data_IF_715740107063
#
_entry.id   IF_715740107063
#
_cell.length_a   1.000
_cell.length_b   1.000
_cell.length_c   1.000
_cell.angle_alpha   90.00
_cell.angle_beta   90.00
_cell.angle_gamma   90.00
#
_symmetry.space_group_name_H-M   'P 1'
#
loop_
_entity.id
_entity.type
_entity.pdbx_description
1 polymer ?
#
# COMPACT_ATOMS: atom_id res chain seq x y z
N UNK A 1 27.84 29.86 -22.82
CA UNK A 1 26.86 29.20 -22.33
C UNK A 1 27.32 27.71 -22.10
N UNK A 2 26.92 27.65 -20.93
CA UNK A 2 26.84 25.94 -20.25
C UNK A 2 25.38 25.65 -20.13
N UNK A 3 24.91 24.55 -21.13
CA UNK A 3 24.18 23.82 -21.51
C UNK A 3 23.05 23.29 -19.62
N UNK A 4 22.58 23.75 -19.39
CA UNK A 4 21.63 22.96 -17.44
C UNK A 4 21.64 22.24 -18.15
N UNK A 5 21.72 20.76 -17.79
CA UNK A 5 21.60 19.82 -17.82
C UNK A 5 20.59 19.73 -16.94
N UNK A 6 19.28 19.03 -17.60
CA UNK A 6 18.16 19.00 -16.14
C UNK A 6 18.15 17.78 -15.44
N UNK A 7 18.63 18.09 -14.23
CA UNK A 7 18.70 17.59 -12.99
C UNK A 7 17.59 16.10 -13.55
N UNK A 8 18.14 14.68 -13.38
CA UNK A 8 17.23 13.96 -13.70
C UNK A 8 16.02 13.25 -13.50
N UNK A 9 14.86 13.56 -13.94
CA UNK A 9 13.80 13.44 -13.57
C UNK A 9 13.49 11.87 -13.23
N UNK A 10 12.89 12.58 -11.91
CA UNK A 10 12.68 11.39 -11.28
C UNK A 10 11.57 10.64 -12.02
N UNK A 11 11.89 9.36 -11.65
CA UNK A 11 10.98 8.34 -11.99
C UNK A 11 9.56 8.55 -11.59
N UNK A 12 8.48 8.16 -12.75
CA UNK A 12 7.43 7.83 -12.73
C UNK A 12 6.79 6.80 -11.18
N UNK A 13 5.73 7.50 -10.35
CA UNK A 13 5.24 6.44 -9.14
C UNK A 13 4.25 5.55 -9.66
N UNK A 14 4.07 5.05 -8.98
CA UNK A 14 3.24 3.53 -9.50
C UNK A 14 2.45 3.51 -7.75
N UNK A 15 1.46 3.73 -7.40
CA UNK A 15 0.90 3.61 -6.00
C UNK A 15 0.12 1.69 -5.78
N UNK A 16 0.70 1.12 -5.30
CA UNK A 16 0.57 0.00 -4.86
C UNK A 16 -0.24 -0.56 -3.69
N UNK A 17 -1.64 -0.47 -3.80
CA UNK A 17 -2.58 -0.70 -2.97
C UNK A 17 -2.58 -3.08 -2.91
N UNK A 18 -2.57 -3.12 -1.73
CA UNK A 18 -2.37 -4.23 -1.00
C UNK A 18 -3.86 -5.26 -1.04
N UNK A 19 -3.80 -6.03 -1.18
CA UNK A 19 -5.23 -7.00 -0.61
C UNK A 19 -5.96 -6.79 0.75
N UNK A 20 -7.44 -7.52 1.13
CA UNK A 20 -8.01 -7.40 2.45
C UNK A 20 -6.64 -8.88 3.12
N UNK A 21 -6.73 -8.12 4.38
CA UNK A 21 -6.10 -8.61 5.52
C UNK A 21 -4.56 -9.19 5.28
N UNK A 22 -4.30 -8.19 5.06
CA UNK A 22 -2.55 -8.45 4.63
C UNK A 22 -2.09 -6.97 4.74
N UNK A 23 -0.33 -6.06 4.30
CA UNK A 23 -0.14 -4.71 4.56
C UNK A 23 0.69 -4.34 3.52
N UNK A 24 1.06 -3.33 3.25
CA UNK A 24 2.05 -2.77 2.38
C UNK A 24 3.40 -3.41 2.64
N UNK A 25 3.97 -3.96 3.58
CA UNK A 25 5.53 -5.00 3.73
C UNK A 25 5.40 -6.46 3.19
N UNK A 26 3.70 -6.59 3.76
CA UNK A 26 3.78 -7.96 2.88
C UNK A 26 4.13 -8.00 1.64
N UNK A 27 3.19 -6.86 1.11
CA UNK A 27 3.01 -6.91 -0.82
C UNK A 27 4.02 -6.87 -1.48
N UNK A 28 5.01 -5.44 -0.62
CA UNK A 28 6.31 -5.30 -0.86
C UNK A 28 6.89 -6.64 -1.36
N UNK A 29 6.96 -7.74 -0.15
CA UNK A 29 7.49 -8.63 -0.13
C UNK A 29 7.21 -9.69 -1.44
N UNK A 30 5.76 -9.59 -1.71
CA UNK A 30 5.27 -10.47 -2.92
C UNK A 30 5.81 -9.55 -4.46
N UNK A 31 5.68 -8.29 -4.42
CA UNK A 31 6.06 -7.61 -5.30
C UNK A 31 7.46 -7.51 -5.37
N UNK A 32 8.48 -8.57 -4.68
CA UNK A 32 9.85 -8.61 -5.19
C UNK A 32 10.44 -8.32 -6.40
N UNK A 33 9.51 -9.18 -7.10
CA UNK A 33 10.29 -9.25 -8.44
C UNK A 33 9.61 -8.49 -9.45
N UNK A 34 8.09 -8.14 -9.52
CA UNK A 34 8.06 -7.18 -10.08
C UNK A 34 8.77 -5.59 -9.65
N UNK A 35 9.25 -5.08 -8.70
CA UNK A 35 9.89 -3.91 -8.40
C UNK A 35 11.14 -3.72 -8.37
N UNK A 36 12.36 -4.96 -9.02
CA UNK A 36 13.11 -5.23 -9.49
C UNK A 36 13.48 -5.28 -10.74
N UNK A 37 12.16 -5.73 -12.14
CA UNK A 37 12.26 -5.36 -12.96
C UNK A 37 11.34 -3.86 -13.74
N UNK A 38 11.08 -3.22 -12.26
CA UNK A 38 10.07 -1.53 -12.37
C UNK A 38 11.35 -0.73 -12.24
N UNK A 39 12.21 -0.98 -11.18
CA UNK A 39 13.28 -0.15 -10.81
C UNK A 39 13.71 1.10 -11.59
N UNK A 40 14.40 0.66 -12.91
CA UNK A 40 15.03 1.45 -13.73
C UNK A 40 13.77 2.46 -14.60
N UNK A 41 12.38 2.32 -14.43
CA UNK A 41 11.42 3.00 -14.97
C UNK A 41 10.49 3.77 -13.90
N UNK A 42 10.05 2.91 -12.90
CA UNK A 42 9.45 3.21 -12.21
C UNK A 42 9.54 3.39 -10.59
N UNK A 43 9.49 4.26 -9.75
CA UNK A 43 8.98 3.72 -7.67
C UNK A 43 7.79 3.45 -7.73
N UNK A 44 7.97 2.33 -6.74
CA UNK A 44 6.52 1.69 -6.11
C UNK A 44 6.56 2.07 -4.97
N UNK A 45 5.04 2.87 -4.89
CA UNK A 45 4.60 3.20 -3.18
C UNK A 45 4.05 2.17 -3.00
N UNK A 46 4.33 1.73 -1.93
CA UNK A 46 3.24 0.98 -1.19
C UNK A 46 2.17 1.22 0.17
N UNK A 47 1.27 1.71 -0.04
CA UNK A 47 0.14 2.60 1.04
C UNK A 47 -0.50 0.87 1.75
N UNK A 48 -0.47 1.40 3.34
CA UNK A 48 -1.10 0.84 4.37
C UNK A 48 -2.53 1.24 4.24
N UNK A 49 -3.51 0.59 4.21
CA UNK A 49 -4.93 0.37 4.16
C UNK A 49 -5.19 1.01 6.11
N UNK A 50 -6.57 1.73 6.19
CA UNK A 50 -6.82 2.30 7.60
C UNK A 50 -7.18 1.51 8.30
N UNK A 51 -7.65 0.85 7.91
CA UNK A 51 -8.38 0.05 8.70
C UNK A 51 -8.02 -1.49 9.36
N UNK A 52 -7.89 -1.84 10.48
CA UNK A 52 -7.76 -3.41 10.65
C UNK A 52 -8.16 -4.78 10.13
N UNK A 53 -7.82 -5.46 10.14
CA UNK A 53 -8.39 -6.85 9.47
C UNK A 53 -8.31 -7.92 11.10
N UNK A 54 -9.43 -8.47 11.28
CA UNK A 54 -9.34 -8.93 12.21
C UNK A 54 -8.38 -10.73 11.53
N UNK A 55 -8.96 -11.01 10.81
CA UNK A 55 -8.33 -11.98 9.41
C UNK A 55 -7.48 -11.48 8.77
N UNK A 56 -6.44 -12.54 8.58
CA UNK A 56 -5.55 -12.68 6.80
C UNK A 56 -5.96 -13.07 6.25
N UNK A 57 -5.53 -12.31 4.95
CA UNK A 57 -5.92 -12.94 3.64
C UNK A 57 -5.29 -14.40 3.34
N UNK A 58 -6.51 -15.11 2.50
CA UNK A 58 -5.63 -16.61 2.07
C UNK A 58 -4.41 -16.43 1.47
N UNK A 59 -3.95 -17.59 2.51
CA UNK A 59 -2.47 -18.13 2.01
C UNK A 59 -1.19 -17.35 2.89
N UNK A 60 -2.06 -16.06 3.37
CA UNK A 60 -0.87 -15.12 4.32
C UNK A 60 -0.32 -15.82 5.42
N UNK A 61 -0.61 -16.16 6.27
CA UNK A 61 -0.24 -16.62 8.09
C UNK A 61 0.49 -17.98 7.30
N UNK A 62 0.84 -18.86 6.05
CA UNK A 62 2.10 -19.53 6.25
C UNK A 62 3.44 -19.13 5.74
N UNK A 63 3.28 -18.33 5.49
CA UNK A 63 4.73 -17.08 5.36
C UNK A 63 4.60 -15.89 6.42
N UNK A 64 4.04 -15.03 6.85
CA UNK A 64 3.51 -13.97 7.25
C UNK A 64 2.59 -13.79 8.54
N UNK A 65 2.73 -14.87 8.95
CA UNK A 65 2.11 -15.09 10.27
C UNK A 65 2.34 -13.86 11.81
N UNK A 66 3.83 -13.75 11.47
CA UNK A 66 4.32 -12.76 12.29
C UNK A 66 4.27 -11.34 11.73
N UNK A 67 3.73 -10.95 10.51
CA UNK A 67 3.98 -9.62 9.79
C UNK A 67 2.61 -8.80 10.13
N UNK A 68 1.51 -9.04 10.83
CA UNK A 68 0.62 -8.08 11.45
C UNK A 68 1.07 -6.94 12.14
N UNK A 69 0.17 -6.24 12.60
CA UNK A 69 -1.15 -6.23 12.49
C UNK A 69 -1.73 -6.15 10.88
N UNK A 70 -2.83 -7.05 10.74
CA UNK A 70 -3.25 -6.93 8.78
C UNK A 70 -4.35 -5.97 9.06
N UNK A 71 -4.33 -5.55 7.90
CA UNK A 71 -5.08 -4.17 7.16
C UNK A 71 -5.87 -4.19 6.29
N UNK A 72 -7.33 -3.98 6.11
CA UNK A 72 -7.93 -3.34 4.87
C UNK A 72 -8.27 -2.23 4.60
N UNK A 73 -9.15 -2.26 3.04
CA UNK A 73 -9.50 -0.87 2.86
C UNK A 73 -10.71 -0.74 2.98
N UNK A 74 -11.77 -1.62 2.96
CA UNK A 74 -13.19 -1.32 3.49
C UNK A 74 -13.49 -2.66 4.02
N UNK A 75 -14.73 -2.94 4.47
CA UNK A 75 -15.75 -4.08 5.11
C UNK A 75 -15.90 -4.79 3.90
N UNK A 76 -15.57 -6.33 3.98
CA UNK A 76 -15.90 -7.34 3.08
C UNK A 76 -16.86 -8.67 3.73
N UNK A 77 -17.15 -8.13 4.72
CA UNK A 77 -17.55 -9.58 5.72
C UNK A 77 -18.35 -8.66 6.75
N UNK A 78 -19.79 -9.31 7.50
CA UNK A 78 -20.43 -8.34 7.96
C UNK A 78 -20.13 -8.36 9.34
N UNK A 79 -19.14 -9.27 9.92
CA UNK A 79 -18.59 -9.49 11.47
C UNK A 79 -17.55 -7.82 11.36
N UNK A 80 -16.97 -7.55 10.31
CA UNK A 80 -15.87 -6.75 10.15
C UNK A 80 -16.66 -5.18 10.61
N UNK A 81 -15.92 -4.38 11.85
CA UNK A 81 -15.91 -2.81 12.08
C UNK A 81 -16.25 -2.35 10.91
N UNK A 82 -17.41 -1.36 10.28
CA UNK A 82 -17.78 -0.32 9.40
C UNK A 82 -17.14 0.69 10.13
N UNK A 83 -16.62 1.75 8.98
CA UNK A 83 -16.17 3.21 9.55
C UNK A 83 -18.00 3.87 9.61
N UNK A 84 -17.90 4.77 10.35
CA UNK A 84 -19.23 5.60 10.97
C UNK A 84 -19.93 6.05 9.91
N UNK A 85 -19.10 6.36 8.82
CA UNK A 85 -19.87 6.69 7.30
C UNK A 85 -18.69 7.38 6.56
N UNK A 86 -19.26 6.95 5.06
CA UNK A 86 -18.78 7.27 3.90
C UNK A 86 -17.69 7.95 3.57
N UNK A 87 -17.70 9.06 4.21
CA UNK A 87 -16.73 10.20 4.33
C UNK A 87 -16.32 9.93 5.19
N UNK A 88 -16.29 9.64 6.21
CA UNK A 88 -14.90 8.75 7.22
C UNK A 88 -14.16 8.00 6.74
N UNK A 89 -14.29 7.04 5.57
CA UNK A 89 -13.92 5.32 5.11
C UNK A 89 -13.06 6.47 4.15
N UNK A 90 -13.56 7.34 3.10
CA UNK A 90 -12.74 8.33 2.11
C UNK A 90 -12.13 8.82 2.76
N UNK A 91 -11.95 9.70 3.98
CA UNK A 91 -11.17 10.63 4.71
C UNK A 91 -9.78 9.80 4.99
N UNK A 92 -10.24 8.84 5.59
CA UNK A 92 -9.10 7.81 6.25
C UNK A 92 -8.49 6.66 4.91
N UNK A 93 -8.66 6.96 3.83
CA UNK A 93 -8.47 6.31 3.11
C UNK A 93 -7.48 7.26 2.47
N UNK A 94 -8.06 8.30 2.05
CA UNK A 94 -6.99 9.85 1.37
C UNK A 94 -5.82 9.78 2.13
N UNK A 95 -5.67 10.15 3.76
CA UNK A 95 -5.41 10.60 4.49
C UNK A 95 -4.03 9.15 4.24
N UNK A 96 -4.26 7.94 4.24
CA UNK A 96 -3.25 6.74 4.44
C UNK A 96 -2.66 6.64 3.10
N UNK A 97 -3.23 6.94 1.96
CA UNK A 97 -2.25 7.18 0.50
C UNK A 97 -1.86 8.31 0.14
N UNK A 98 -2.25 9.49 1.18
CA UNK A 98 -1.31 10.71 1.50
C UNK A 98 -0.19 10.56 1.99
N UNK A 99 -0.35 10.10 2.94
CA UNK A 99 0.85 9.32 3.81
C UNK A 99 2.15 8.73 3.41
N UNK A 100 1.40 7.52 2.57
CA UNK A 100 2.34 6.82 1.61
C UNK A 100 3.31 7.45 0.58
N UNK A 101 1.95 8.45 0.39
CA UNK A 101 2.77 9.51 -1.38
C UNK A 101 3.55 10.48 -0.31
N UNK A 102 3.92 10.71 0.98
CA UNK A 102 4.67 11.46 1.22
C UNK A 102 5.82 10.76 2.11
N UNK A 103 5.58 9.66 1.55
CA UNK A 103 7.07 9.03 2.72
C UNK A 103 7.95 7.90 1.68
N UNK A 104 7.36 7.86 0.51
CA UNK A 104 8.69 7.68 -0.43
C UNK A 104 9.34 8.37 -0.97
#
# INVERSE_FOLDING_TARGET
MTIDHPSPLTPPRILCLHGGGTNARIFRAQCRALSRSLAPHFRLVYADAPFLSDDPGPDVLSVYAGCGPFKRWLRWKPEQPAPSSDEEAVAAIDDALGDAMAAD
#
